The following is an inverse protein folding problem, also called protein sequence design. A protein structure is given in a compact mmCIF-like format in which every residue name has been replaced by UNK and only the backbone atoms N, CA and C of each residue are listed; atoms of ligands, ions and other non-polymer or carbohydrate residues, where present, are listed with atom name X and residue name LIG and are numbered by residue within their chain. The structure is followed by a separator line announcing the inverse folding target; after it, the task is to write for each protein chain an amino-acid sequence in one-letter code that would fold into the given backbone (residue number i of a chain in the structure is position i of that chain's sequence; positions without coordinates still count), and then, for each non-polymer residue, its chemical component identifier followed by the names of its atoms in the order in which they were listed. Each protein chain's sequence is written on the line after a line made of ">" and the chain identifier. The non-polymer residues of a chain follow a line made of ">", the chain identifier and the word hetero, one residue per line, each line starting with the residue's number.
data_IF_270628024605
#
_entry.id   IF_270628024605
#
_cell.length_a   1.000
_cell.length_b   1.000
_cell.length_c   1.000
_cell.angle_alpha   90.00
_cell.angle_beta   90.00
_cell.angle_gamma   90.00
#
_symmetry.space_group_name_H-M   'P 1'
#
loop_
_entity.id
_entity.type
_entity.pdbx_description
1 polymer ?
#
# COMPACT_ATOMS: atom_id res chain seq x y z
N UNK A 1 79.81 1.15 -16.16
CA UNK A 1 78.39 1.09 -15.35
C UNK A 1 78.43 -0.14 -14.81
N UNK A 2 78.38 -0.38 -13.64
CA UNK A 2 79.15 -1.39 -12.55
C UNK A 2 77.74 -1.95 -13.14
N UNK A 3 77.81 -3.68 -12.35
CA UNK A 3 77.19 -4.56 -12.55
C UNK A 3 75.96 -4.23 -11.19
N UNK A 4 76.68 -3.43 -10.36
CA UNK A 4 75.85 -3.06 -9.25
C UNK A 4 75.24 -1.90 -9.57
N UNK A 5 75.44 -1.30 -10.39
CA UNK A 5 74.66 0.11 -10.68
C UNK A 5 73.26 -0.15 -11.43
N UNK A 6 73.38 -1.93 -12.54
CA UNK A 6 72.47 -2.22 -12.96
C UNK A 6 71.35 -2.88 -11.92
N UNK A 7 71.89 -3.90 -11.23
CA UNK A 7 71.22 -3.90 -10.36
C UNK A 7 70.17 -3.79 -9.01
N UNK A 8 70.51 -1.96 -8.64
CA UNK A 8 70.31 -0.69 -8.47
C UNK A 8 68.97 -0.80 -9.16
N UNK A 9 69.26 0.02 -9.70
CA UNK A 9 68.56 0.64 -11.03
C UNK A 9 67.11 -0.39 -11.34
N UNK A 10 67.06 -1.88 -11.03
CA UNK A 10 66.18 -2.50 -11.68
C UNK A 10 65.70 -3.00 -10.21
N UNK A 11 66.26 -2.64 -8.88
CA UNK A 11 65.26 -2.99 -8.21
C UNK A 11 64.64 -1.43 -7.71
N UNK A 12 65.15 -0.36 -7.86
CA UNK A 12 64.10 0.92 -8.05
C UNK A 12 62.74 0.73 -8.97
N UNK A 13 63.20 0.50 -10.16
CA UNK A 13 62.29 0.39 -11.14
C UNK A 13 61.10 -0.61 -10.71
N UNK A 14 61.59 -1.94 -10.25
CA UNK A 14 61.18 -3.19 -9.50
C UNK A 14 59.67 -2.25 -8.53
N UNK A 15 60.74 -1.54 -7.39
CA UNK A 15 59.82 -0.93 -6.25
C UNK A 15 58.45 -0.38 -7.33
N UNK A 16 59.14 0.57 -7.64
CA UNK A 16 58.04 2.20 -7.99
C UNK A 16 56.96 1.08 -9.21
N UNK A 17 57.11 0.01 -9.61
CA UNK A 17 56.23 -0.46 -10.51
C UNK A 17 55.12 -1.30 -9.08
N UNK A 18 55.78 -1.74 -8.35
CA UNK A 18 54.58 -2.65 -7.53
C UNK A 18 54.04 -1.34 -6.24
N UNK A 19 54.66 -0.32 -6.41
CA UNK A 19 53.82 0.82 -5.34
C UNK A 19 52.88 1.25 -6.53
N UNK A 20 53.25 1.47 -7.80
CA UNK A 20 51.97 2.05 -8.74
C UNK A 20 51.06 1.30 -8.88
N UNK A 21 50.68 -0.17 -8.65
CA UNK A 21 50.14 -1.43 -8.91
C UNK A 21 49.23 -1.28 -7.45
N UNK A 22 49.86 -1.02 -6.60
CA UNK A 22 49.28 -0.95 -5.16
C UNK A 22 48.44 0.55 -4.77
N UNK A 23 48.76 1.74 -5.52
CA UNK A 23 48.29 2.98 -5.59
C UNK A 23 46.54 2.41 -5.97
N UNK A 24 46.81 2.00 -6.77
CA UNK A 24 46.21 1.59 -8.23
C UNK A 24 44.98 0.81 -7.69
N UNK A 25 45.39 -0.40 -7.13
CA UNK A 25 44.65 -1.07 -6.74
C UNK A 25 43.45 -0.85 -5.42
N UNK A 26 44.82 0.79 -4.61
CA UNK A 26 43.81 0.85 -3.06
C UNK A 26 42.68 1.74 -4.07
N UNK A 27 43.26 2.82 -4.98
CA UNK A 27 42.11 3.96 -5.36
C UNK A 27 41.16 3.07 -6.07
N UNK A 28 40.59 1.56 -7.02
CA UNK A 28 40.32 0.96 -7.49
C UNK A 28 39.00 0.63 -6.25
N UNK A 29 39.54 -0.09 -4.98
CA UNK A 29 39.14 -0.67 -3.86
C UNK A 29 38.22 0.91 -2.98
N UNK A 30 38.99 2.18 -2.70
CA UNK A 30 38.33 2.79 -2.28
C UNK A 30 37.01 3.64 -3.34
N UNK A 31 37.15 3.68 -4.44
CA UNK A 31 36.21 3.75 -5.12
C UNK A 31 34.88 2.54 -5.11
N UNK A 32 35.13 1.42 -5.30
CA UNK A 32 33.57 0.45 -5.22
C UNK A 32 33.55 0.74 -3.76
N UNK A 33 33.96 0.84 -2.61
CA UNK A 33 33.89 1.11 -1.01
C UNK A 33 32.36 2.28 -1.22
N UNK A 34 32.94 3.63 -2.00
CA UNK A 34 32.48 4.53 -1.86
C UNK A 34 30.90 4.60 -2.67
N UNK A 35 31.35 3.55 -3.76
CA UNK A 35 29.78 3.22 -4.87
C UNK A 35 28.75 2.30 -3.81
N UNK A 36 29.76 1.51 -3.47
CA UNK A 36 28.92 0.63 -2.17
C UNK A 36 28.14 1.41 -1.44
N UNK A 37 28.71 2.23 -0.66
CA UNK A 37 27.81 3.41 0.45
C UNK A 37 27.01 4.35 -0.36
N UNK A 38 27.43 4.43 -1.26
CA UNK A 38 26.13 5.25 -1.71
C UNK A 38 24.91 4.67 -2.06
N UNK A 39 24.90 3.25 -2.73
CA UNK A 39 24.09 2.62 -3.24
C UNK A 39 23.64 1.98 -1.90
N UNK A 40 23.94 1.39 -0.81
CA UNK A 40 23.64 1.36 0.71
C UNK A 40 22.76 2.41 1.02
N UNK A 41 22.99 3.87 0.87
CA UNK A 41 22.30 4.81 1.49
C UNK A 41 21.18 5.09 0.64
N UNK A 42 21.04 4.92 -1.17
CA UNK A 42 19.90 4.97 -1.82
C UNK A 42 18.98 4.25 -1.20
N UNK A 43 19.18 3.11 -1.21
CA UNK A 43 18.28 2.26 -0.60
C UNK A 43 18.20 2.13 1.21
N UNK A 44 18.45 2.74 1.51
CA UNK A 44 18.06 3.15 3.49
C UNK A 44 17.30 4.24 2.81
N UNK A 45 17.30 5.34 2.34
CA UNK A 45 16.24 6.22 1.98
C UNK A 45 14.98 5.47 1.49
N UNK A 46 15.44 4.68 -0.03
CA UNK A 46 13.92 4.15 -0.54
C UNK A 46 13.26 2.99 0.65
N UNK A 47 13.95 2.40 1.41
CA UNK A 47 13.60 1.65 2.23
C UNK A 47 12.43 2.36 3.38
N UNK A 48 13.20 3.20 3.78
CA UNK A 48 12.33 3.99 4.86
C UNK A 48 11.33 4.35 4.36
N UNK A 49 11.10 5.24 3.47
CA UNK A 49 10.38 5.96 2.39
C UNK A 49 8.99 4.60 2.07
N UNK A 50 9.46 3.39 1.94
CA UNK A 50 8.66 2.06 1.38
C UNK A 50 7.95 2.09 2.03
N UNK A 51 8.43 1.93 3.22
CA UNK A 51 7.72 1.02 5.23
C UNK A 51 6.90 2.16 5.61
N UNK A 52 7.42 3.67 5.50
CA UNK A 52 6.46 4.43 5.94
C UNK A 52 5.37 4.16 5.41
N UNK A 53 5.35 4.18 3.68
CA UNK A 53 3.92 4.47 2.80
C UNK A 53 2.98 3.33 3.01
N UNK A 54 3.70 2.12 3.33
CA UNK A 54 3.39 0.51 3.93
C UNK A 54 2.50 0.66 5.11
N UNK A 55 3.24 1.16 6.18
CA UNK A 55 2.54 1.19 7.13
C UNK A 55 1.65 1.92 7.36
N UNK A 56 1.77 3.74 6.81
CA UNK A 56 0.34 4.97 6.53
C UNK A 56 -0.80 3.58 5.97
N UNK A 57 -0.56 3.11 4.93
CA UNK A 57 -0.92 2.48 3.95
C UNK A 57 -2.36 1.13 4.54
N UNK A 58 -1.91 0.64 5.43
CA UNK A 58 -2.20 -0.95 6.35
C UNK A 58 -3.00 -0.46 7.70
N UNK A 59 -2.56 0.96 8.41
CA UNK A 59 -3.32 1.67 8.97
C UNK A 59 -4.68 2.35 8.35
N UNK A 60 -4.60 2.97 7.25
CA UNK A 60 -5.77 3.54 6.89
C UNK A 60 -6.76 1.85 6.19
N UNK A 61 -6.54 1.00 6.00
CA UNK A 61 -6.72 -0.53 5.79
C UNK A 61 -8.06 -0.91 7.16
N UNK A 62 -8.16 -0.37 8.00
CA UNK A 62 -8.65 -0.59 9.36
C UNK A 62 -10.09 -0.24 9.15
N UNK A 63 -10.54 -0.77 9.07
CA UNK A 63 -12.21 -0.43 9.12
C UNK A 63 -13.13 0.32 9.70
N UNK A 64 -12.42 0.81 10.95
CA UNK A 64 -12.56 2.35 11.54
C UNK A 64 -12.61 3.07 10.98
N UNK A 65 -11.52 3.35 9.85
CA UNK A 65 -10.90 4.65 8.46
C UNK A 65 -11.59 4.30 7.63
N UNK A 66 -12.62 3.30 7.29
CA UNK A 66 -13.31 3.09 5.79
C UNK A 66 -14.60 3.10 5.61
N UNK A 67 -15.01 2.77 6.94
CA UNK A 67 -17.07 2.50 7.56
C UNK A 67 -16.98 3.30 8.68
N UNK A 68 -18.29 3.48 8.63
CA UNK A 68 -19.35 4.34 9.76
C UNK A 68 -20.12 3.39 10.26
N UNK A 69 -21.19 4.14 12.06
CA UNK A 69 -22.25 3.61 11.78
C UNK A 69 -22.56 5.28 12.30
N UNK A 70 -23.60 5.62 11.87
CA UNK A 70 -24.14 6.59 12.12
C UNK A 70 -25.65 6.43 13.79
N UNK A 71 -25.97 7.01 14.37
CA UNK A 71 -27.24 7.06 15.38
C UNK A 71 -27.96 8.13 14.78
N UNK A 72 -27.99 9.17 14.13
CA UNK A 72 -28.89 10.53 13.77
C UNK A 72 -28.14 10.72 11.75
N UNK A 73 -29.07 11.66 11.52
CA UNK A 73 -28.54 12.10 10.25
C UNK A 73 -27.68 13.11 9.91
N UNK A 74 -27.29 14.02 11.22
CA UNK A 74 -26.89 14.71 11.49
C UNK A 74 -24.78 14.00 11.31
N UNK A 75 -25.02 13.23 12.05
CA UNK A 75 -23.64 12.55 12.69
C UNK A 75 -23.50 11.31 10.97
N UNK A 76 -24.44 10.59 10.63
CA UNK A 76 -24.09 10.37 8.83
C UNK A 76 -23.83 11.00 7.92
N UNK A 77 -23.78 12.56 7.98
CA UNK A 77 -23.16 13.21 6.91
C UNK A 77 -22.07 13.58 7.67
N UNK A 78 -21.65 13.80 8.42
CA UNK A 78 -20.62 14.33 8.80
C UNK A 78 -19.50 12.95 8.79
N UNK A 79 -20.22 11.83 9.75
CA UNK A 79 -19.38 10.40 8.90
C UNK A 79 -18.76 10.36 8.03
N UNK A 80 -19.86 10.65 6.67
CA UNK A 80 -19.61 10.20 5.35
C UNK A 80 -18.63 10.90 4.84
N UNK A 81 -18.86 12.27 4.70
CA UNK A 81 -16.94 13.03 4.02
C UNK A 81 -16.09 12.70 5.12
N UNK A 82 -16.09 12.59 6.26
CA UNK A 82 -14.55 12.17 6.93
C UNK A 82 -14.11 9.97 6.25
N UNK A 83 -14.99 9.59 6.11
CA UNK A 83 -14.46 8.05 5.59
C UNK A 83 -14.22 8.10 3.85
N UNK A 84 -14.82 9.18 3.77
CA UNK A 84 -14.70 9.38 2.15
C UNK A 84 -13.07 10.25 1.68
N UNK A 85 -12.74 11.09 2.94
CA UNK A 85 -11.69 11.81 3.54
C UNK A 85 -10.35 10.60 3.26
N UNK A 86 -10.82 9.78 4.31
CA UNK A 86 -9.77 8.88 5.09
C UNK A 86 -9.44 8.02 3.76
N UNK A 87 -10.48 7.63 2.92
CA UNK A 87 -10.11 6.48 1.72
C UNK A 87 -9.59 7.34 0.61
N UNK A 88 -9.83 8.53 0.44
CA UNK A 88 -8.74 9.41 -0.98
C UNK A 88 -7.49 9.26 0.04
N UNK A 89 -7.12 9.29 0.91
CA UNK A 89 -6.05 9.05 1.75
C UNK A 89 -5.02 8.09 1.59
N UNK A 90 -6.06 6.52 1.55
CA UNK A 90 -5.63 5.54 1.60
C UNK A 90 -5.01 5.43 0.05
N UNK A 91 -6.31 5.79 -1.15
CA UNK A 91 -6.08 5.84 -2.41
C UNK A 91 -4.78 6.71 -2.90
N UNK A 92 -4.33 7.48 -2.22
CA UNK A 92 -3.04 8.59 -2.89
C UNK A 92 -2.07 7.52 -2.15
N UNK A 93 -2.06 7.03 -1.08
CA UNK A 93 -0.93 5.97 -0.26
C UNK A 93 -0.56 4.79 -1.07
N UNK A 94 -1.32 4.27 -1.33
CA UNK A 94 -1.50 3.42 -2.45
C UNK A 94 -0.97 3.43 -3.50
N UNK A 95 -1.33 4.51 -4.38
CA UNK A 95 -0.46 4.95 -5.64
C UNK A 95 0.81 5.05 -5.02
N UNK A 96 1.38 5.92 -3.69
CA UNK A 96 2.70 6.40 -3.77
C UNK A 96 3.54 5.03 -3.30
N UNK A 97 2.93 4.23 -2.84
CA UNK A 97 3.76 2.82 -2.73
C UNK A 97 3.74 1.62 -4.15
N UNK A 98 3.17 2.39 -5.12
CA UNK A 98 3.02 1.79 -6.75
C UNK A 98 4.28 2.28 -7.49
N UNK A 99 4.51 3.89 -7.10
CA UNK A 99 5.50 4.23 -7.27
C UNK A 99 6.81 4.15 -7.07
N UNK A 100 7.13 3.33 -5.41
CA UNK A 100 8.19 3.36 -5.07
C UNK A 100 8.44 1.94 -5.32
N UNK A 101 7.41 1.27 -5.77
CA UNK A 101 8.15 -0.80 -6.45
C UNK A 101 8.73 -0.28 -7.49
N UNK A 102 9.86 -1.78 -7.05
CA UNK A 102 10.54 -1.97 -8.36
C UNK A 102 10.43 -3.48 -8.95
N UNK A 103 9.86 -3.29 -10.38
CA UNK A 103 9.36 -4.56 -11.25
C UNK A 103 10.44 -5.80 -11.33
N UNK A 104 11.77 -5.19 -11.11
CA UNK A 104 12.83 -6.33 -11.22
C UNK A 104 12.71 -7.15 -9.94
N UNK A 105 11.80 -6.63 -8.85
CA UNK A 105 12.09 -7.66 -7.50
C UNK A 105 11.21 -8.75 -8.15
N UNK A 106 11.76 -10.20 -7.52
CA UNK A 106 11.16 -11.18 -8.16
C UNK A 106 10.13 -11.02 -6.90
N UNK A 107 9.71 -10.51 -5.72
CA UNK A 107 8.74 -10.38 -5.18
C UNK A 107 7.34 -9.34 -5.25
N UNK A 108 8.11 -8.23 -6.49
CA UNK A 108 6.92 -7.34 -7.59
C UNK A 108 5.75 -7.91 -7.27
N UNK A 109 5.41 -8.41 -8.58
CA UNK A 109 4.19 -8.67 -8.56
C UNK A 109 3.38 -9.90 -7.77
N UNK A 110 3.93 -10.27 -6.53
CA UNK A 110 3.12 -10.83 -5.58
C UNK A 110 3.04 -9.80 -5.08
N UNK A 111 3.65 -8.65 -4.33
CA UNK A 111 3.17 -7.10 -3.39
C UNK A 111 2.24 -6.69 -4.35
N UNK A 112 2.45 -6.70 -5.64
CA UNK A 112 1.72 -5.49 -6.45
C UNK A 112 -0.02 -6.18 -6.39
N UNK A 113 0.05 -7.22 -6.51
CA UNK A 113 -1.06 -8.10 -6.33
C UNK A 113 -1.86 -8.15 -5.16
N UNK A 114 -1.42 -8.10 -3.84
CA UNK A 114 -2.00 -8.40 -3.16
C UNK A 114 -2.37 -6.69 -2.81
N UNK A 115 -1.46 -5.52 -2.86
CA UNK A 115 -2.21 -4.03 -2.70
C UNK A 115 -3.24 -3.82 -3.76
N UNK A 116 -3.46 -4.21 -5.18
CA UNK A 116 -4.12 -4.32 -6.08
C UNK A 116 -5.69 -5.16 -4.93
N UNK A 117 -5.13 -6.36 -4.86
CA UNK A 117 -6.44 -7.18 -3.62
C UNK A 117 -7.57 -6.24 -2.84
N UNK A 118 -6.13 -5.64 -2.09
CA UNK A 118 -6.12 -5.33 -0.65
C UNK A 118 -7.25 -3.58 -1.07
N UNK A 119 -6.94 -3.06 -1.93
CA UNK A 119 -7.59 -1.69 -2.31
C UNK A 119 -8.93 -2.37 -3.23
N UNK A 120 -9.01 -3.08 -3.62
CA UNK A 120 -10.54 -3.40 -4.51
C UNK A 120 -11.04 -3.63 -3.10
N UNK A 121 -10.79 -4.65 -2.14
CA UNK A 121 -11.30 -4.61 -1.32
C UNK A 121 -11.98 -3.79 -0.24
N UNK A 122 -11.26 -2.85 -0.22
CA UNK A 122 -11.49 -1.89 0.70
C UNK A 122 -12.38 -1.09 0.29
N UNK A 123 -12.69 -0.62 -1.07
CA UNK A 123 -13.80 -0.32 -2.32
C UNK A 123 -14.51 -0.82 -1.99
N UNK A 124 -14.95 -2.29 -1.53
CA UNK A 124 -15.88 -3.39 -1.46
C UNK A 124 -16.27 -2.99 -0.42
N UNK A 125 -15.62 -3.36 1.15
CA UNK A 125 -15.83 -2.66 2.05
C UNK A 125 -16.73 -1.32 2.32
N UNK A 126 -16.28 -0.54 2.07
CA UNK A 126 -16.55 1.08 1.91
C UNK A 126 -18.12 1.03 0.99
N UNK A 127 -18.13 0.68 -0.33
CA UNK A 127 -19.51 0.24 -0.70
C UNK A 127 -20.60 -0.22 0.35
N UNK A 128 -20.81 -1.45 0.85
CA UNK A 128 -21.16 -2.16 1.54
C UNK A 128 -21.71 -1.61 2.54
N UNK A 129 -20.53 -1.24 3.17
CA UNK A 129 -21.11 -0.18 4.91
C UNK A 129 -22.01 1.03 4.51
N UNK A 130 -21.87 1.37 2.92
CA UNK A 130 -22.29 3.12 2.84
C UNK A 130 -23.84 2.63 2.68
N UNK A 131 -24.19 1.41 1.60
CA UNK A 131 -25.25 1.05 1.50
C UNK A 131 -26.07 0.89 2.55
N UNK A 132 -25.61 -0.39 3.56
CA UNK A 132 -26.10 -0.61 5.19
C UNK A 132 -26.47 0.63 5.87
N UNK A 133 -25.44 1.51 5.93
CA UNK A 133 -25.88 2.80 6.23
C UNK A 133 -27.02 3.71 5.82
N UNK A 134 -27.16 3.84 5.04
CA UNK A 134 -28.53 4.13 3.53
C UNK A 134 -29.43 3.51 4.03
N UNK A 135 -29.46 2.24 4.04
CA UNK A 135 -31.02 1.78 4.42
C UNK A 135 -30.98 1.87 6.02
N UNK A 136 -30.47 2.22 6.80
CA UNK A 136 -30.55 2.23 8.22
C UNK A 136 -30.84 3.38 8.49
N UNK A 137 -30.14 4.46 7.88
CA UNK A 137 -31.19 6.06 8.07
C UNK A 137 -32.51 6.26 7.15
N UNK A 138 -32.50 5.70 6.39
CA UNK A 138 -33.78 5.95 5.48
C UNK A 138 -34.62 5.17 6.44
N UNK A 139 -34.73 3.60 7.14
CA UNK A 139 -35.41 2.72 8.08
C UNK A 139 -35.53 3.80 9.68
N UNK A 140 -34.95 4.76 10.16
CA UNK A 140 -34.95 5.73 10.98
C UNK A 140 -36.46 6.31 11.21
N UNK A 141 -36.58 6.66 9.78
CA UNK A 141 -37.67 7.81 9.79
C UNK A 141 -38.66 7.02 8.69
N UNK A 142 -39.62 5.76 9.20
CA UNK A 142 -40.09 5.29 8.17
C UNK A 142 -41.08 5.60 7.17
N UNK A 143 -41.78 6.46 7.90
CA UNK A 143 -43.11 7.46 7.20
C UNK A 143 -42.19 8.53 5.78
N UNK A 144 -40.94 8.61 6.24
CA UNK A 144 -40.52 9.45 5.16
C UNK A 144 -39.98 9.06 4.28
N UNK A 145 -39.04 7.81 4.45
CA UNK A 145 -38.75 6.65 3.66
C UNK A 145 -39.76 5.60 2.60
N UNK A 146 -40.99 5.64 3.37
CA UNK A 146 -42.58 5.51 2.70
C UNK A 146 -43.32 6.59 1.37
N UNK A 147 -43.02 7.97 2.18
CA UNK A 147 -43.44 8.67 1.08
C UNK A 147 -42.29 9.23 0.04
N UNK A 148 -41.11 8.85 0.31
CA UNK A 148 -40.14 8.85 -1.06
C UNK A 148 -40.44 7.87 -1.72
N UNK A 149 -40.58 6.41 -1.67
CA UNK A 149 -40.79 5.27 -2.09
C UNK A 149 -41.84 5.27 -3.21
N UNK A 150 -43.30 5.88 -2.54
CA UNK A 150 -44.45 6.15 -3.07
C UNK A 150 -44.77 6.95 -4.16
N UNK A 151 -43.34 7.97 -3.96
CA UNK A 151 -43.72 9.45 -4.79
C UNK A 151 -42.81 8.64 -6.21
N UNK A 152 -41.98 7.96 -5.79
CA UNK A 152 -41.38 7.17 -6.99
C UNK A 152 -41.92 6.05 -7.40
N UNK A 153 -42.57 5.20 -7.17
CA UNK A 153 -43.50 3.98 -7.87
C UNK A 153 -44.84 4.51 -8.05
N UNK A 154 -45.07 5.92 -8.11
CA UNK A 154 -46.38 6.74 -8.50
C UNK A 154 -45.42 7.38 -9.82
N UNK A 155 -43.98 7.23 -10.42
CA UNK A 155 -44.12 7.11 -11.60
C UNK A 155 -43.58 6.16 -12.24
N UNK A 156 -43.80 4.85 -11.93
CA UNK A 156 -44.03 3.39 -12.41
C UNK A 156 -44.90 2.88 -12.25
N UNK A 157 -45.94 3.22 -11.85
CA UNK A 157 -47.52 3.04 -12.04
C UNK A 157 -47.62 1.59 -11.07
N UNK A 158 -46.78 1.36 -10.24
CA UNK A 158 -46.35 0.34 -9.07
C UNK A 158 -47.42 0.42 -8.19
N UNK A 159 -47.97 -0.53 -7.56
CA UNK A 159 -49.02 -0.38 -5.69
C UNK A 159 -48.04 -1.27 -5.10
N UNK A 160 -47.17 -0.86 -4.49
CA UNK A 160 -45.74 -1.50 -3.09
C UNK A 160 -46.90 -0.77 -1.88
N UNK A 161 -46.93 -2.74 -1.20
CA UNK A 161 -47.04 -2.41 0.28
C UNK A 161 -45.69 -1.58 1.66
N UNK A 162 -46.38 -0.84 1.90
CA UNK A 162 -45.48 0.00 3.02
C UNK A 162 -44.43 -1.40 4.22
N UNK A 163 -45.04 -2.78 3.76
CA UNK A 163 -44.57 -3.52 4.77
C UNK A 163 -43.72 -4.33 4.64
N UNK A 164 -43.88 -4.40 2.93
CA UNK A 164 -42.73 -5.33 1.94
C UNK A 164 -41.61 -4.54 1.54
N UNK A 165 -41.94 -2.96 1.21
CA UNK A 165 -40.81 -1.89 1.16
C UNK A 165 -39.62 -1.73 2.01
N UNK A 166 -40.11 -1.94 3.81
CA UNK A 166 -39.81 -1.71 4.86
C UNK A 166 -39.02 -3.18 4.76
N UNK A 167 -39.96 -4.20 4.72
CA UNK A 167 -39.21 -5.59 4.73
C UNK A 167 -37.58 -5.73 4.07
N UNK A 168 -38.11 -5.41 2.45
CA UNK A 168 -37.00 -4.86 1.31
C UNK A 168 -35.72 -4.12 1.58
N UNK A 169 -36.01 -3.23 2.46
CA UNK A 169 -34.84 -2.07 3.06
C UNK A 169 -34.14 -2.75 4.04
N UNK A 170 -34.91 -3.74 4.90
CA UNK A 170 -33.83 -4.76 6.33
C UNK A 170 -33.16 -5.42 5.26
N UNK A 171 -33.63 -6.49 4.73
CA UNK A 171 -32.99 -7.27 3.75
C UNK A 171 -31.85 -7.00 3.41
N UNK A 172 -31.94 -5.50 2.13
CA UNK A 172 -30.60 -4.61 1.72
C UNK A 172 -30.07 -5.10 2.46
N UNK A 173 -29.93 -4.16 3.92
CA UNK A 173 -29.27 -3.33 4.97
C UNK A 173 -28.68 -4.88 5.31
N UNK A 174 -29.14 -6.13 6.19
CA UNK A 174 -28.99 -6.91 6.59
C UNK A 174 -28.06 -7.92 5.65
N UNK A 175 -27.63 -8.00 3.95
CA UNK A 175 -27.09 -8.88 2.96
C UNK A 175 -25.62 -7.91 3.12
N UNK A 176 -26.10 -6.27 2.96
CA UNK A 176 -24.85 -5.38 3.01
C UNK A 176 -23.95 -5.27 4.02
N UNK A 177 -24.58 -5.90 5.68
CA UNK A 177 -24.11 -5.50 6.17
C UNK A 177 -23.31 -7.33 6.45
N UNK A 178 -23.58 -7.82 5.93
CA UNK A 178 -22.49 -9.59 6.22
C UNK A 178 -21.77 -9.73 5.50
N UNK A 179 -21.90 -8.90 4.24
CA UNK A 179 -20.40 -8.49 3.25
C UNK A 179 -19.74 -7.74 3.59
N UNK A 180 -20.03 -6.76 4.14
CA UNK A 180 -19.40 -5.80 5.00
C UNK A 180 -18.19 -6.85 6.10
N UNK A 181 -19.18 -7.36 6.65
CA UNK A 181 -17.86 -7.93 8.03
C UNK A 181 -17.66 -8.86 7.32
N UNK A 182 -17.42 -9.91 6.61
CA UNK A 182 -16.81 -10.62 5.46
C UNK A 182 -15.39 -10.48 4.96
N UNK A 183 -16.02 -9.39 4.46
CA UNK A 183 -14.64 -8.39 3.98
C UNK A 183 -13.66 -7.57 4.64
N UNK A 184 -14.36 -7.33 5.91
CA UNK A 184 -13.32 -6.77 7.19
C UNK A 184 -12.52 -7.73 7.44
N UNK A 185 -12.88 -9.27 7.63
CA UNK A 185 -12.02 -10.10 8.20
C UNK A 185 -10.86 -10.42 7.06
N UNK A 186 -11.06 -10.84 5.90
CA UNK A 186 -10.23 -10.88 4.86
C UNK A 186 -9.16 -9.80 5.21
N UNK A 187 -9.64 -8.49 5.02
CA UNK A 187 -8.76 -7.62 5.19
C UNK A 187 -7.93 -7.17 6.22
N UNK A 188 -8.59 -7.76 7.64
CA UNK A 188 -7.34 -8.56 8.43
C UNK A 188 -6.32 -8.86 8.28
N UNK A 189 -6.62 -10.19 6.89
CA UNK A 189 -6.02 -11.32 6.69
C UNK A 189 -4.84 -10.57 5.77
N UNK A 190 -5.45 -9.92 5.10
CA UNK A 190 -4.29 -9.11 4.31
C UNK A 190 -3.44 -8.14 4.84
N UNK A 191 -4.25 -7.62 5.50
CA UNK A 191 -3.29 -6.77 6.12
C UNK A 191 -1.78 -7.37 6.84
N UNK A 192 -2.20 -8.40 7.57
CA UNK A 192 -0.73 -9.24 8.14
C UNK A 192 -0.26 -9.84 6.70
N UNK A 193 -0.75 -10.10 5.73
CA UNK A 193 -0.06 -10.87 4.50
C UNK A 193 1.15 -9.43 3.57
N UNK A 194 0.68 -8.30 3.80
CA UNK A 194 1.16 -7.19 3.30
C UNK A 194 2.48 -7.02 4.04
N UNK A 195 2.53 -7.34 5.45
CA UNK A 195 3.66 -6.77 6.31
C UNK A 195 5.05 -8.13 5.73
N UNK A 196 4.13 -9.21 5.61
CA UNK A 196 5.46 -10.06 5.91
C UNK A 196 6.08 -9.73 3.94
N UNK A 197 5.31 -10.04 2.92
CA UNK A 197 5.56 -10.06 1.84
C UNK A 197 6.40 -8.75 1.31
N UNK A 198 5.76 -7.65 2.39
CA UNK A 198 6.98 -6.39 2.26
C UNK A 198 8.06 -6.60 2.76
N UNK A 199 8.40 -6.96 3.81
CA UNK A 199 9.39 -7.28 4.49
C UNK A 199 10.26 -8.54 3.51
N UNK A 200 10.05 -9.36 3.11
CA UNK A 200 10.33 -10.06 2.22
C UNK A 200 10.90 -9.58 0.65
N UNK A 201 9.97 -8.65 0.17
CA UNK A 201 10.32 -7.68 -0.98
C UNK A 201 11.67 -6.72 -0.29
N UNK A 202 11.37 -6.13 0.49
CA UNK A 202 12.95 -5.35 0.93
C UNK A 202 14.43 -6.08 1.44
N UNK A 203 13.88 -7.46 2.01
CA UNK A 203 15.13 -7.85 1.95
C UNK A 203 15.68 -9.00 0.44
N UNK A 204 14.99 -8.78 -0.48
CA UNK A 204 15.56 -8.99 -1.87
C UNK A 204 16.00 -8.00 -2.48
N UNK A 205 15.54 -6.56 -2.16
CA UNK A 205 15.80 -5.42 -3.04
C UNK A 205 17.09 -5.45 -2.16
N UNK A 206 17.27 -5.19 -1.19
CA UNK A 206 18.28 -5.37 -0.44
C UNK A 206 19.53 -6.03 -1.25
N UNK A 207 19.81 -7.51 -0.81
CA UNK A 207 20.17 -8.06 -1.29
C UNK A 207 20.49 -7.92 -2.98
N UNK A 208 20.05 -7.37 -3.87
CA UNK A 208 19.93 -6.94 -5.44
C UNK A 208 21.13 -5.27 -5.12
N UNK A 209 20.66 -4.84 -4.59
CA UNK A 209 21.69 -3.17 -4.03
C UNK A 209 22.64 -3.92 -3.98
N UNK A 210 23.27 -4.67 -2.72
CA UNK A 210 24.55 -5.30 -2.13
C UNK A 210 25.31 -5.43 -3.31
N UNK A 211 24.68 -6.75 -4.38
CA UNK A 211 25.43 -7.59 -5.35
C UNK A 211 25.62 -6.30 -6.72
N UNK A 212 25.01 -5.28 -6.65
CA UNK A 212 25.18 -4.07 -7.42
C UNK A 212 24.36 -4.40 -8.87
N UNK A 213 23.40 -5.84 -8.40
CA UNK A 213 22.11 -5.54 -9.72
C UNK A 213 21.78 -4.17 -10.05
N UNK A 214 21.52 -4.20 -11.15
CA UNK A 214 20.96 -2.54 -11.42
C UNK A 214 19.98 -2.89 -11.91
N UNK A 215 18.93 -1.87 -10.98
CA UNK A 215 17.33 -1.59 -11.30
C UNK A 215 17.09 -1.84 -12.76
#
# INVERSE_FOLDING_TARGET
>A
MDTADVITLLGIFITAALTGINLYITVLNQRKSQEYNLRKSDYEKRSDQLTDSITQYIAMLDSHQISFMALNEQEYEQKYEEVNHNFQQLEVTYHKIKLLLNDKNAVYKKLDSLLDESMEKAKSVRCHNLFAEMASNSLRNPKSFLKAVSEVARHSGESVSDAEEIAAAKEMRDQHLKQYLAEVEDLQMQKSMLISITREYLAKEKEAVLKGEKK
#
